data_IF_009626973975
#
_entry.id   IF_009626973975
#
_cell.length_a   1.000
_cell.length_b   1.000
_cell.length_c   1.000
_cell.angle_alpha   90.00
_cell.angle_beta   90.00
_cell.angle_gamma   90.00
#
_symmetry.space_group_name_H-M   'P 1'
#
loop_
_entity.id
_entity.type
_entity.pdbx_description
1 polymer ?
#
# COMPACT_ATOMS: atom_id res chain seq x y z
N UNK A 1 -23.95 -16.44 -6.74
CA UNK A 1 -23.76 -15.96 -5.05
C UNK A 1 -22.37 -15.05 -5.23
N UNK A 2 -22.59 -13.71 -4.65
CA UNK A 2 -20.92 -13.23 -4.77
C UNK A 2 -20.74 -13.23 -3.37
N UNK A 3 -20.16 -14.34 -2.97
CA UNK A 3 -19.15 -14.22 -2.07
C UNK A 3 -18.63 -12.98 -1.65
N UNK A 4 -19.37 -12.79 -0.52
CA UNK A 4 -18.56 -11.33 -0.33
C UNK A 4 -17.46 -11.23 1.01
N UNK A 5 -16.30 -11.87 0.03
CA UNK A 5 -14.81 -11.78 0.16
C UNK A 5 -14.73 -10.90 1.61
N UNK A 6 -13.43 -11.12 2.68
CA UNK A 6 -13.55 -10.53 3.62
C UNK A 6 -13.14 -9.01 3.13
N UNK A 7 -12.26 -8.22 3.60
CA UNK A 7 -11.77 -7.29 3.42
C UNK A 7 -10.87 -6.85 3.97
N UNK A 8 -9.68 -6.38 3.64
CA UNK A 8 -8.18 -6.19 4.52
C UNK A 8 -7.79 -4.87 4.20
N UNK A 9 -7.71 -3.68 5.27
CA UNK A 9 -7.17 -2.43 5.45
C UNK A 9 -5.69 -2.65 5.39
N UNK A 10 -5.03 -1.99 4.22
CA UNK A 10 -3.65 -1.95 4.16
C UNK A 10 -3.23 -0.38 3.86
N UNK A 11 -1.98 -0.44 4.23
CA UNK A 11 -1.59 1.22 4.50
C UNK A 11 0.14 1.01 3.74
N UNK A 12 0.23 2.17 2.95
CA UNK A 12 1.70 2.32 2.90
C UNK A 12 1.95 4.00 2.51
N UNK A 13 3.32 4.42 2.80
CA UNK A 13 3.83 5.16 2.68
C UNK A 13 3.63 6.02 1.01
N UNK A 14 3.57 6.92 0.91
CA UNK A 14 3.31 7.44 -0.25
C UNK A 14 4.24 9.01 -0.48
N UNK A 15 5.00 9.30 -1.51
CA UNK A 15 6.31 10.74 -1.54
C UNK A 15 4.94 11.75 -2.66
N UNK A 16 4.81 12.73 -2.62
CA UNK A 16 3.97 13.89 -3.01
C UNK A 16 4.08 13.30 -4.90
N UNK A 17 5.09 12.98 -5.33
CA UNK A 17 4.62 12.45 -6.69
C UNK A 17 3.54 11.14 -6.45
N UNK A 18 4.43 10.37 -6.09
CA UNK A 18 3.13 8.89 -5.75
C UNK A 18 1.90 8.98 -5.42
N UNK A 19 1.28 10.23 -4.68
CA UNK A 19 0.24 10.72 -4.48
C UNK A 19 -1.02 11.14 -5.46
N UNK A 20 0.13 12.16 -6.30
CA UNK A 20 -0.54 13.41 -7.44
C UNK A 20 -0.48 12.15 -8.35
N UNK A 21 -0.06 11.01 -8.55
CA UNK A 21 -0.39 10.15 -9.44
C UNK A 21 -1.99 8.99 -9.18
N UNK A 22 -1.74 8.82 -7.54
CA UNK A 22 -2.85 8.46 -7.13
C UNK A 22 -4.21 9.36 -7.47
N UNK A 23 -3.98 10.52 -7.27
CA UNK A 23 -5.29 11.62 -7.83
C UNK A 23 -5.69 11.48 -9.05
N UNK A 24 -4.55 11.33 -10.14
CA UNK A 24 -4.77 11.56 -11.39
C UNK A 24 -4.94 10.09 -11.72
N UNK A 25 -5.65 8.92 -10.80
CA UNK A 25 -6.17 7.80 -11.29
C UNK A 25 -7.39 7.55 -10.64
N UNK A 26 -7.87 8.57 -10.08
CA UNK A 26 -9.24 8.83 -8.84
C UNK A 26 -9.36 8.13 -8.03
N UNK A 27 -7.92 8.04 -7.45
CA UNK A 27 -8.06 7.29 -6.18
C UNK A 27 -8.67 5.94 -6.11
N UNK A 28 -8.21 5.08 -7.49
CA UNK A 28 -8.57 4.08 -7.74
C UNK A 28 -7.63 2.92 -7.66
N UNK A 29 -6.16 4.09 -7.73
CA UNK A 29 -4.93 2.57 -7.97
C UNK A 29 -3.76 3.47 -7.16
N UNK A 30 -3.00 2.30 -7.01
CA UNK A 30 -1.02 3.21 -7.09
C UNK A 30 -0.63 3.18 -7.96
N UNK A 31 0.39 3.39 -8.10
CA UNK A 31 1.23 4.09 -9.38
C UNK A 31 1.74 2.58 -9.48
N UNK A 32 1.97 2.37 -11.13
CA UNK A 32 2.80 1.39 -11.50
C UNK A 32 3.93 1.66 -11.95
N UNK A 33 5.10 1.21 -11.90
CA UNK A 33 6.41 1.93 -12.99
C UNK A 33 7.55 2.10 -11.51
N UNK A 34 8.33 2.21 -11.83
CA UNK A 34 10.05 2.55 -12.01
C UNK A 34 10.37 3.09 -10.41
N UNK A 35 8.69 3.90 -10.08
CA UNK A 35 8.95 4.13 -8.82
C UNK A 35 9.15 3.34 -7.36
N UNK A 36 8.50 2.27 -7.52
CA UNK A 36 8.77 1.21 -6.12
C UNK A 36 8.99 -0.32 -6.57
N UNK A 37 10.21 0.15 -7.99
CA UNK A 37 11.02 -1.44 -8.55
C UNK A 37 11.66 -2.06 -6.71
N UNK A 38 11.39 -3.44 -6.89
CA UNK A 38 11.34 -4.26 -7.57
C UNK A 38 9.76 -4.66 -7.24
N UNK A 39 9.23 -3.63 -5.72
CA UNK A 39 7.89 -4.33 -5.13
C UNK A 39 7.79 -3.27 -4.40
N UNK A 40 6.37 -3.23 -4.14
CA UNK A 40 5.14 -2.55 -3.16
C UNK A 40 5.14 -3.43 -2.00
N UNK A 41 5.75 -2.37 -0.71
CA UNK A 41 5.24 -2.72 0.91
C UNK A 41 3.71 -2.00 1.30
N UNK A 42 3.06 -3.35 1.57
CA UNK A 42 1.46 -2.59 2.53
C UNK A 42 1.83 -3.52 3.81
N UNK A 43 1.40 -2.82 4.42
CA UNK A 43 1.03 -3.15 6.00
C UNK A 43 -0.65 -3.26 6.44
N UNK A 44 -1.37 -4.09 7.30
CA UNK A 44 -2.32 -3.76 7.98
C UNK A 44 -2.23 -2.76 9.10
N UNK A 45 -1.17 -2.65 9.86
CA UNK A 45 -0.90 -1.74 10.73
C UNK A 45 -0.50 -0.38 10.54
N UNK A 46 -1.40 0.39 10.98
CA UNK A 46 -1.05 1.88 10.13
C UNK A 46 0.36 2.50 11.01
N UNK A 47 0.46 2.12 12.43
CA UNK A 47 1.97 2.91 13.21
C UNK A 47 3.53 1.77 12.06
N UNK A 48 2.71 0.49 11.95
CA UNK A 48 3.67 -0.11 11.48
C UNK A 48 3.95 0.62 9.86
N UNK A 49 3.46 1.27 9.54
CA UNK A 49 3.59 2.07 7.98
C UNK A 49 4.03 3.14 8.04
N UNK A 50 4.06 3.98 9.13
CA UNK A 50 4.60 5.31 9.50
C UNK A 50 6.02 4.59 10.30
N UNK A 51 6.21 3.80 10.55
CA UNK A 51 7.61 3.13 10.96
C UNK A 51 8.45 3.36 8.97
N UNK A 52 7.63 2.15 8.58
CA UNK A 52 8.23 2.05 7.66
C UNK A 52 8.58 3.23 6.56
N UNK A 53 7.87 4.15 6.32
CA UNK A 53 8.57 5.51 6.03
C UNK A 53 9.55 6.16 6.57
N UNK A 54 9.49 6.43 7.91
CA UNK A 54 10.82 6.63 8.19
C UNK A 54 12.27 6.23 8.20
N UNK A 55 11.82 4.49 8.47
CA UNK A 55 12.74 3.85 8.03
C UNK A 55 13.62 4.00 6.75
N UNK A 56 12.58 4.21 5.45
CA UNK A 56 13.21 4.29 4.27
C UNK A 56 13.74 5.38 3.69
N UNK A 57 14.53 6.11 4.94
CA UNK A 57 15.20 7.56 4.45
C UNK A 57 15.09 8.48 2.85
N UNK A 58 13.40 8.20 2.49
CA UNK A 58 13.13 8.67 1.45
C UNK A 58 12.25 9.93 1.50
N UNK A 59 12.15 10.47 0.63
CA UNK A 59 10.69 12.01 0.33
C UNK A 59 9.34 11.41 0.63
N UNK A 60 9.21 10.29 1.40
CA UNK A 60 7.55 10.42 1.95
C UNK A 60 6.96 11.58 2.94
N UNK A 61 6.07 11.98 1.90
CA UNK A 61 5.37 12.83 3.01
C UNK A 61 3.60 12.85 3.07
N UNK A 62 3.24 11.53 3.27
CA UNK A 62 1.87 11.15 3.14
C UNK A 62 1.80 9.82 3.39
N UNK A 63 0.63 9.33 4.60
CA UNK A 63 -0.03 7.66 4.49
C UNK A 63 -0.88 7.63 3.93
N UNK A 64 -1.01 6.81 3.18
CA UNK A 64 -2.33 6.35 2.38
C UNK A 64 -2.87 5.02 2.85
N UNK A 65 -4.09 4.58 3.32
CA UNK A 65 -5.10 3.74 3.05
C UNK A 65 -6.19 3.42 2.01
N UNK A 66 -5.94 2.24 1.94
CA UNK A 66 -7.37 1.39 0.97
C UNK A 66 -7.59 -0.08 1.34
N UNK A 67 -8.58 -0.51 0.97
CA UNK A 67 -9.27 -2.06 1.18
C UNK A 67 -9.07 -2.47 -0.19
N UNK A 68 -8.56 -4.14 0.67
CA UNK A 68 -8.16 -4.72 -0.60
C UNK A 68 -9.31 -6.10 -0.19
N UNK A 69 -9.53 -7.11 -1.23
CA UNK A 69 -9.62 -8.47 -1.20
C UNK A 69 -8.99 -9.26 -0.60
N UNK A 70 -9.20 -9.79 1.11
CA UNK A 70 -8.67 -10.42 2.01
C UNK A 70 -8.08 -11.84 1.18
N UNK A 71 -8.95 -12.22 0.32
CA UNK A 71 -8.22 -13.52 0.03
C UNK A 71 -7.32 -13.54 -0.90
N UNK A 72 -7.86 -12.60 -1.70
CA UNK A 72 -6.22 -12.36 -2.96
C UNK A 72 -4.94 -11.70 -2.18
N UNK A 73 -5.36 -10.62 -0.97
CA UNK A 73 -3.94 -10.29 -0.40
C UNK A 73 -3.74 -11.50 0.15
N UNK A 74 -4.36 -12.09 0.69
CA UNK A 74 -3.43 -13.69 1.21
C UNK A 74 -2.49 -14.22 0.54
N UNK A 75 -2.60 -14.02 -0.37
CA UNK A 75 -1.74 -15.02 -1.45
C UNK A 75 -0.69 -14.40 -2.01
N UNK A 76 -0.16 -13.19 -0.99
CA UNK A 76 0.97 -12.41 -1.17
C UNK A 76 2.00 -12.45 0.36
N UNK A 77 3.31 -12.89 0.02
CA UNK A 77 3.84 -13.30 1.36
C UNK A 77 4.16 -12.30 1.83
N UNK A 78 4.06 -12.36 3.36
CA UNK A 78 4.22 -11.18 4.75
C UNK A 78 5.87 -11.49 4.85
N UNK A 79 6.46 -10.47 5.32
CA UNK A 79 7.51 -10.44 5.76
C UNK A 79 7.58 -9.69 7.51
N UNK A 80 7.77 -10.25 8.46
CA UNK A 80 7.96 -9.79 9.40
C UNK A 80 9.29 -9.93 10.26
N UNK A 81 10.44 -9.09 10.08
CA UNK A 81 12.03 -9.20 10.57
C UNK A 81 11.23 -9.26 12.10
N UNK A 82 12.89 -10.39 12.89
CA UNK A 82 12.78 -10.20 13.88
C UNK A 82 12.87 -8.24 14.64
N UNK A 83 11.91 -8.04 15.31
CA UNK A 83 11.46 -6.84 15.86
C UNK A 83 11.52 -5.58 15.04
N UNK A 84 10.95 -5.87 14.17
CA UNK A 84 10.51 -5.16 13.24
C UNK A 84 9.08 -4.75 12.11
N UNK A 85 8.92 -4.18 11.85
CA UNK A 85 7.52 -3.93 10.86
C UNK A 85 7.12 -5.23 10.29
N UNK A 86 5.83 -5.59 10.26
CA UNK A 86 5.23 -6.85 9.58
C UNK A 86 4.68 -6.41 8.04
N UNK A 87 5.26 -6.49 6.84
CA UNK A 87 4.53 -5.71 5.49
C UNK A 87 4.55 -6.96 4.78
N UNK A 88 3.47 -7.15 3.80
CA UNK A 88 3.23 -8.09 2.62
C UNK A 88 3.71 -7.50 1.49
N UNK A 89 4.42 -8.18 0.65
CA UNK A 89 5.45 -7.51 -0.57
C UNK A 89 4.69 -8.34 -1.86
N UNK A 90 4.63 -7.07 -2.60
CA UNK A 90 3.85 -7.52 -3.73
C UNK A 90 5.07 -6.76 -4.96
N UNK A 91 4.83 -7.70 -5.71
CA UNK A 91 6.11 -7.63 -6.94
C UNK A 91 5.32 -6.49 -8.23
N UNK A 92 6.38 -5.37 -8.36
CA UNK A 92 5.61 -4.16 -9.43
C UNK A 92 5.42 -4.80 -10.65
N UNK A 93 5.87 -6.05 -10.96
CA UNK A 93 4.51 -6.64 -12.06
C UNK A 93 3.49 -6.63 -12.05
N UNK A 94 2.56 -7.11 -10.74
CA UNK A 94 1.62 -7.82 -10.28
C UNK A 94 0.62 -6.98 -9.54
N UNK A 95 1.39 -5.33 -9.97
CA UNK A 95 0.61 -4.29 -9.42
C UNK A 95 -0.79 -3.92 -10.07
N UNK A 96 -0.80 -4.05 -11.38
CA UNK A 96 -1.79 -3.76 -12.37
C UNK A 96 -2.56 -4.76 -11.64
N UNK A 97 -2.78 -6.00 -11.77
CA UNK A 97 -3.64 -7.01 -11.02
C UNK A 97 -4.10 -6.30 -9.74
N UNK A 98 -3.42 -6.21 -9.02
CA UNK A 98 -3.61 -5.25 -7.52
C UNK A 98 -3.92 -4.55 -7.19
N UNK A 99 -4.09 -3.51 -8.12
CA UNK A 99 -5.43 -2.67 -8.38
C UNK A 99 -6.55 -2.69 -8.44
N UNK A 100 -6.82 -3.80 -9.23
CA UNK A 100 -8.39 -4.30 -9.94
C UNK A 100 -8.84 -4.76 -8.61
N UNK A 101 -8.06 -5.61 -7.74
CA UNK A 101 -8.49 -5.41 -6.21
C UNK A 101 -8.83 -5.18 -5.38
N UNK A 102 -7.87 -3.42 -5.26
CA UNK A 102 -8.39 -2.26 -4.50
C UNK A 102 -10.16 -2.15 -4.73
N UNK A 103 -10.38 -2.20 -2.66
CA UNK A 103 -11.94 -1.97 -3.03
C UNK A 103 -12.18 -0.28 -2.62
N UNK A 104 -12.99 0.34 -3.00
CA UNK A 104 -13.24 1.94 -3.13
C UNK A 104 -12.12 2.76 -3.09
N UNK A 105 -11.99 3.76 -2.15
CA UNK A 105 -11.08 4.98 -2.70
C UNK A 105 -10.04 4.27 -1.67
N UNK A 106 -8.76 5.15 -2.70
CA UNK A 106 -6.95 5.37 -1.24
C UNK A 106 -7.81 6.74 -0.68
N UNK A 107 -7.27 6.35 -0.10
CA UNK A 107 -7.87 8.00 1.05
C UNK A 107 -6.33 8.26 2.02
N UNK A 108 -5.99 9.60 2.05
CA UNK A 108 -5.16 10.09 2.89
C UNK A 108 -5.51 9.81 4.38
N UNK A 109 -4.42 9.70 4.80
CA UNK A 109 -4.78 8.96 6.34
C UNK A 109 -4.10 9.65 7.70
N UNK A 110 -2.55 10.05 7.07
CA UNK A 110 -1.72 11.22 7.66
C UNK A 110 -0.42 11.64 6.90
N UNK A 111 -0.27 12.75 7.35
CA UNK A 111 1.26 13.57 7.14
C UNK A 111 2.05 12.98 7.74
N UNK A 112 3.64 13.15 6.95
CA UNK A 112 4.61 12.52 7.69
C UNK A 112 5.93 13.33 7.07
N UNK A 113 5.71 14.71 8.15
CA UNK A 113 6.96 16.07 8.24
C UNK A 113 7.73 15.24 9.17
N UNK A 114 9.34 15.93 8.87
CA UNK A 114 9.52 16.23 10.34
C UNK A 114 9.24 16.80 11.65
#
# INVERSE_FOLDING_TARGET
MRHNSPTLLLYCPVTQQELDAIAAAHWLALPVGLLRQPAFYFTPEEATAAFLAQASATEVGYLVRFASDADYAAEFPTHSPKGGPSSMRVPAEEMVEFNYHIMGQIEVVGFLSD
#
